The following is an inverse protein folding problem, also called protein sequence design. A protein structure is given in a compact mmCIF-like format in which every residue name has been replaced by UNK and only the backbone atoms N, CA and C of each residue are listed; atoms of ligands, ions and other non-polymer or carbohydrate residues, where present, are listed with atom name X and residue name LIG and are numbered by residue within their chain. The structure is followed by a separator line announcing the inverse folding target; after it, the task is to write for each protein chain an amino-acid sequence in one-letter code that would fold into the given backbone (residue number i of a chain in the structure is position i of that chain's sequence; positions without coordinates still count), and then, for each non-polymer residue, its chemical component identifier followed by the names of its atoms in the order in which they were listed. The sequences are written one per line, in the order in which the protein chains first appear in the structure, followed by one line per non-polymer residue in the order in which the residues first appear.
data_IF_378309445209
#
_entry.id   IF_378309445209
#
_cell.length_a   1.000
_cell.length_b   1.000
_cell.length_c   1.000
_cell.angle_alpha   90.00
_cell.angle_beta   90.00
_cell.angle_gamma   90.00
#
_symmetry.space_group_name_H-M   'P 1'
#
loop_
_entity.id
_entity.type
_entity.pdbx_description
1 polymer ?
#
# COMPACT_ATOMS: atom_id res chain seq x y z
N UNK A 1 11.76 -1.79 -16.22
CA UNK A 1 10.82 -1.16 -15.72
C UNK A 1 9.48 -2.07 -15.73
N UNK A 2 9.58 -3.01 -14.77
CA UNK A 2 8.69 -4.19 -14.69
C UNK A 2 7.28 -3.58 -14.52
N UNK A 3 7.24 -2.25 -13.38
CA UNK A 3 5.93 -1.77 -13.15
C UNK A 3 4.95 -0.70 -13.94
N UNK A 4 5.89 -0.31 -14.92
CA UNK A 4 4.91 0.29 -15.88
C UNK A 4 4.97 -0.67 -17.32
N UNK A 5 5.50 -1.57 -17.20
CA UNK A 5 5.38 -3.08 -18.01
C UNK A 5 3.96 -3.41 -17.58
N UNK A 6 3.57 -3.68 -16.68
CA UNK A 6 2.04 -4.26 -16.24
C UNK A 6 1.19 -3.34 -15.60
N UNK A 7 1.71 -2.49 -15.12
CA UNK A 7 0.51 -1.13 -15.82
C UNK A 7 -0.06 -0.89 -17.47
N UNK A 8 0.91 -1.21 -18.40
CA UNK A 8 0.58 -0.30 -19.58
C UNK A 8 0.01 -1.89 -20.14
N UNK A 9 0.53 -3.55 -19.75
CA UNK A 9 -0.01 -4.33 -20.18
C UNK A 9 -0.85 -5.52 -19.97
N UNK A 10 -0.79 -5.51 -18.41
CA UNK A 10 -1.43 -6.40 -17.08
C UNK A 10 -2.34 -5.84 -16.15
N UNK A 11 -2.41 -4.85 -16.62
CA UNK A 11 -3.65 -3.89 -15.38
C UNK A 11 -5.21 -3.96 -16.39
N UNK A 12 -6.21 -3.89 -15.03
CA UNK A 12 -6.82 -4.23 -15.30
C UNK A 12 -8.24 -2.35 -15.01
N UNK A 13 -8.22 -1.92 -15.24
CA UNK A 13 -9.28 -0.62 -14.67
C UNK A 13 -10.55 -0.92 -14.17
N UNK A 14 -11.67 -0.57 -13.36
CA UNK A 14 -12.59 -0.98 -13.11
C UNK A 14 -13.20 0.49 -12.05
N UNK A 15 -14.48 0.81 -12.70
CA UNK A 15 -15.25 2.11 -11.64
C UNK A 15 -16.17 1.66 -10.80
N UNK A 16 -16.22 0.10 -10.38
CA UNK A 16 -17.23 0.21 -9.20
C UNK A 16 -15.67 -0.27 -7.81
N UNK A 17 -16.57 -0.19 -7.15
CA UNK A 17 -17.26 1.00 -6.19
C UNK A 17 -16.77 2.25 -6.62
N UNK A 18 -15.37 2.57 -7.22
CA UNK A 18 -14.21 3.77 -7.36
C UNK A 18 -13.68 3.37 -8.44
N UNK A 19 -13.21 4.33 -9.38
CA UNK A 19 -12.12 4.38 -9.88
C UNK A 19 -10.98 3.37 -9.46
N UNK A 20 -9.95 2.40 -9.68
CA UNK A 20 -9.07 1.72 -9.55
C UNK A 20 -8.79 1.06 -10.48
N UNK A 21 -7.37 0.58 -10.21
CA UNK A 21 -6.63 -0.55 -11.31
C UNK A 21 -6.07 -1.78 -10.73
N UNK A 22 -6.16 -2.22 -11.15
CA UNK A 22 -6.01 -3.98 -10.72
C UNK A 22 -4.54 -4.09 -11.61
N UNK A 23 -3.26 -4.90 -11.03
CA UNK A 23 -2.07 -5.14 -11.51
C UNK A 23 -1.82 -6.37 -10.94
N UNK A 24 -1.22 -7.07 -12.55
CA UNK A 24 -0.97 -8.34 -12.20
C UNK A 24 0.37 -8.14 -12.45
N UNK A 25 1.72 -9.54 -11.66
CA UNK A 25 3.22 -9.25 -11.70
C UNK A 25 3.79 -7.75 -11.98
N UNK A 26 3.40 -6.55 -11.03
CA UNK A 26 4.15 -5.22 -10.89
C UNK A 26 5.22 -5.17 -10.66
N UNK A 27 5.76 -6.22 -9.78
CA UNK A 27 7.17 -6.18 -9.04
C UNK A 27 7.92 -7.19 -9.80
N UNK A 28 9.39 -6.99 -9.61
CA UNK A 28 10.55 -8.26 -9.85
C UNK A 28 10.52 -9.36 -8.92
N UNK A 29 10.96 -10.26 -9.01
CA UNK A 29 11.35 -11.69 -8.19
C UNK A 29 12.20 -11.21 -7.17
N UNK A 30 13.16 -10.18 -7.45
CA UNK A 30 14.14 -9.63 -6.59
C UNK A 30 13.13 -8.61 -5.33
N UNK A 31 12.31 -7.58 -5.86
CA UNK A 31 11.39 -7.02 -4.90
C UNK A 31 10.55 -7.31 -4.08
N UNK A 32 9.82 -8.79 -4.92
CA UNK A 32 9.29 -9.99 -4.29
C UNK A 32 10.09 -10.69 -2.98
N UNK A 33 11.46 -10.81 -3.41
CA UNK A 33 11.82 -11.49 -2.24
C UNK A 33 12.26 -10.90 -1.22
N UNK A 34 12.92 -9.13 -1.50
CA UNK A 34 12.91 -8.44 -0.25
C UNK A 34 12.05 -7.79 0.26
N UNK A 35 10.38 -7.53 0.21
CA UNK A 35 9.49 -7.58 0.87
C UNK A 35 9.26 -8.71 1.76
N UNK A 36 9.48 -10.13 0.89
CA UNK A 36 9.45 -10.99 2.26
C UNK A 36 10.35 -11.37 3.52
N UNK A 37 11.82 -11.12 2.93
CA UNK A 37 13.08 -11.10 3.65
C UNK A 37 13.04 -9.86 4.72
N UNK A 38 12.27 -8.78 4.27
CA UNK A 38 12.25 -7.50 5.65
C UNK A 38 12.35 -8.20 7.05
N UNK A 39 13.12 -7.65 7.68
CA UNK A 39 12.95 -7.85 9.46
C UNK A 39 11.66 -6.62 10.00
N UNK A 40 10.81 -7.27 10.83
CA UNK A 40 10.15 -6.10 11.04
C UNK A 40 9.47 -6.68 12.53
N UNK A 41 10.11 -5.55 13.35
CA UNK A 41 10.39 -5.81 14.79
C UNK A 41 9.10 -5.96 15.07
N UNK A 42 9.46 -7.61 15.83
CA UNK A 42 8.05 -8.23 16.67
C UNK A 42 7.55 -7.66 17.92
N UNK A 43 6.60 -7.26 18.33
CA UNK A 43 5.85 -6.36 19.10
C UNK A 43 5.25 -7.40 20.11
N UNK A 44 5.72 -9.14 20.05
CA UNK A 44 4.74 -9.88 20.76
C UNK A 44 5.68 -10.00 22.32
N UNK A 45 7.12 -9.21 22.55
CA UNK A 45 7.85 -8.82 23.41
C UNK A 45 7.66 -7.11 24.07
N UNK A 46 6.65 -6.84 23.49
CA UNK A 46 6.24 -5.55 24.46
C UNK A 46 5.22 -6.15 24.97
N UNK A 47 4.43 -7.34 25.14
CA UNK A 47 3.44 -7.49 25.89
C UNK A 47 2.00 -6.62 25.13
N UNK A 48 2.42 -6.32 23.59
CA UNK A 48 1.14 -5.15 23.27
C UNK A 48 0.12 -6.14 22.67
N UNK A 49 -1.49 -6.30 23.42
CA UNK A 49 -1.96 -6.89 22.63
C UNK A 49 -2.14 -6.36 21.29
N UNK A 50 -2.08 -6.81 19.87
CA UNK A 50 -2.71 -6.50 18.58
C UNK A 50 -4.11 -6.49 18.87
N UNK A 51 -4.74 -6.56 18.48
CA UNK A 51 -6.41 -6.15 18.10
C UNK A 51 -6.90 -4.55 17.58
N UNK A 52 -6.58 -5.11 16.23
CA UNK A 52 -7.46 -3.82 15.43
C UNK A 52 -6.63 -2.69 14.21
N UNK A 53 -6.25 -1.93 13.82
CA UNK A 53 -6.20 -1.09 12.44
C UNK A 53 -4.56 -1.01 12.57
N UNK A 54 -3.86 -0.92 12.27
CA UNK A 54 -2.44 -0.47 11.59
C UNK A 54 -2.14 0.96 12.88
N UNK A 55 -1.05 1.08 12.92
CA UNK A 55 -0.59 2.29 13.75
C UNK A 55 -1.02 3.18 13.11
N UNK A 56 -1.07 4.69 13.62
CA UNK A 56 -0.94 6.03 12.50
C UNK A 56 0.47 6.32 13.14
N UNK A 57 1.38 6.63 12.07
CA UNK A 57 2.42 7.15 12.46
C UNK A 57 2.26 8.75 12.89
N UNK A 58 3.07 9.56 13.79
CA UNK A 58 3.21 10.88 13.91
C UNK A 58 3.31 11.34 15.53
N UNK A 59 4.06 10.32 16.37
CA UNK A 59 4.34 10.40 17.65
C UNK A 59 3.26 11.17 18.64
N UNK A 60 2.36 11.72 17.37
CA UNK A 60 1.47 12.47 18.12
C UNK A 60 -0.03 12.28 18.39
N UNK A 61 -0.45 10.63 18.51
CA UNK A 61 -1.51 10.11 18.73
C UNK A 61 -2.68 10.90 18.25
N UNK A 62 -2.69 11.30 17.17
CA UNK A 62 -3.53 12.64 16.37
C UNK A 62 -4.29 10.86 15.11
N UNK A 63 -5.20 10.79 15.79
CA UNK A 63 -5.73 9.31 14.92
C UNK A 63 -6.93 10.11 13.51
N UNK A 64 -6.88 10.19 12.54
CA UNK A 64 -7.97 10.44 11.54
C UNK A 64 -8.93 9.75 11.73
N UNK A 65 -10.28 11.03 11.81
CA UNK A 65 -11.61 10.50 11.70
C UNK A 65 -11.64 9.39 10.61
N UNK A 66 -12.38 8.23 11.22
CA UNK A 66 -13.10 7.02 10.85
C UNK A 66 -11.62 6.11 10.60
N UNK A 67 -10.17 6.57 11.44
CA UNK A 67 -9.36 5.26 11.00
C UNK A 67 -9.35 4.22 12.22
N UNK A 68 -9.38 5.21 13.32
CA UNK A 68 -9.56 3.87 14.55
C UNK A 68 -9.89 4.26 15.30
N UNK A 69 -10.41 3.55 16.20
CA UNK A 69 -11.72 3.43 17.65
C UNK A 69 -10.88 3.84 18.91
N UNK A 70 -10.05 4.89 18.54
CA UNK A 70 -8.81 5.45 19.41
C UNK A 70 -7.50 4.42 20.07
N UNK A 71 -7.89 3.44 19.43
CA UNK A 71 -7.11 2.21 19.90
C UNK A 71 -5.20 2.46 19.34
N UNK A 72 -4.00 1.81 20.41
CA UNK A 72 -2.80 2.12 20.00
C UNK A 72 -2.59 1.40 18.82
N UNK A 73 -2.87 1.74 17.77
CA UNK A 73 -2.71 1.20 16.74
C UNK A 73 -1.35 0.97 16.35
N UNK A 74 -1.22 -0.40 15.98
CA UNK A 74 0.62 -0.66 15.87
C UNK A 74 1.21 -1.12 14.38
N UNK A 75 2.00 -0.36 14.00
CA UNK A 75 2.78 -0.41 12.73
C UNK A 75 4.24 -1.97 12.62
N UNK A 76 3.54 -2.46 11.72
CA UNK A 76 4.47 -3.63 11.35
C UNK A 76 4.79 -3.12 10.05
N UNK A 77 5.75 -1.89 10.07
CA UNK A 77 6.24 -1.49 8.62
C UNK A 77 7.92 -0.98 8.76
N UNK A 78 8.24 -1.22 7.65
CA UNK A 78 9.91 -0.78 7.19
C UNK A 78 9.51 0.60 5.82
N UNK A 79 10.04 1.62 6.17
CA UNK A 79 10.05 2.45 5.28
C UNK A 79 11.32 2.55 4.46
N UNK A 80 11.15 2.37 2.90
CA UNK A 80 12.41 2.52 2.07
C UNK A 80 12.91 4.23 1.71
N UNK A 81 13.76 4.14 2.89
CA UNK A 81 14.39 5.50 2.55
C UNK A 81 15.78 5.92 1.77
N UNK A 82 16.72 6.66 1.91
CA UNK A 82 18.23 7.09 1.60
C UNK A 82 18.92 6.48 2.32
N UNK A 83 18.29 6.67 3.37
CA UNK A 83 19.48 5.79 4.70
C UNK A 83 19.47 3.89 4.60
N UNK A 84 18.63 3.54 4.36
CA UNK A 84 18.83 2.27 4.44
C UNK A 84 18.18 1.61 3.00
N UNK A 85 18.28 2.49 2.01
CA UNK A 85 18.58 2.06 0.10
C UNK A 85 19.19 0.81 -0.45
N UNK A 86 20.21 1.21 0.76
CA UNK A 86 21.48 -0.18 0.00
C UNK A 86 20.89 -1.29 0.24
N UNK A 87 20.44 -1.46 1.33
CA UNK A 87 19.62 -2.66 1.79
C UNK A 87 18.43 -3.53 0.80
N UNK A 88 17.99 -2.82 0.05
CA UNK A 88 16.92 -2.49 -0.85
C UNK A 88 17.10 -2.37 -2.28
N UNK A 89 18.04 -3.08 -2.88
CA UNK A 89 18.54 -2.65 -4.19
C UNK A 89 17.40 -2.68 -5.25
N UNK A 90 16.52 -3.64 -5.20
CA UNK A 90 15.24 -3.60 -5.98
C UNK A 90 14.22 -3.09 -5.83
N UNK A 91 14.39 -2.63 -4.53
CA UNK A 91 13.07 -2.02 -4.47
C UNK A 91 13.37 -0.34 -4.92
N UNK A 92 14.34 -0.29 -4.43
CA UNK A 92 15.15 1.29 -4.91
C UNK A 92 15.20 1.29 -6.38
N UNK A 93 15.70 0.49 -6.85
CA UNK A 93 15.09 0.12 -8.57
C UNK A 93 13.86 0.51 -8.76
N UNK A 94 12.84 0.16 -8.08
CA UNK A 94 11.18 0.73 -8.45
C UNK A 94 11.32 1.52 -7.77
N UNK A 95 11.50 2.19 -6.77
CA UNK A 95 11.57 3.53 -6.50
C UNK A 95 11.95 4.55 -7.83
N UNK A 96 12.97 4.18 -8.65
CA UNK A 96 13.59 4.92 -9.43
C UNK A 96 12.82 4.87 -10.31
N UNK A 97 12.10 3.63 -11.01
CA UNK A 97 11.40 3.42 -11.95
C UNK A 97 9.76 4.66 -11.61
N UNK A 98 9.09 4.45 -10.37
CA UNK A 98 8.45 4.94 -10.00
C UNK A 98 8.36 6.78 -10.26
N UNK A 99 9.52 7.20 -10.23
CA UNK A 99 10.14 8.42 -10.06
C UNK A 99 10.13 9.03 -11.60
N UNK A 100 10.25 8.18 -12.47
CA UNK A 100 10.60 8.67 -13.41
C UNK A 100 9.70 9.26 -14.39
N UNK A 101 9.56 10.60 -15.28
CA UNK A 101 9.01 11.04 -16.27
C UNK A 101 8.13 10.16 -16.61
N UNK A 102 8.40 9.17 -17.09
CA UNK A 102 7.75 7.82 -18.30
C UNK A 102 6.48 7.44 -17.40
N UNK A 103 6.73 6.74 -15.93
CA UNK A 103 6.01 6.20 -15.34
C UNK A 103 5.25 7.22 -14.44
N UNK A 104 5.12 8.21 -13.91
CA UNK A 104 4.53 9.33 -13.39
C UNK A 104 3.67 10.11 -14.45
N UNK A 105 4.14 10.02 -15.25
CA UNK A 105 3.46 11.26 -16.62
C UNK A 105 2.12 10.07 -16.71
N UNK A 106 2.64 8.58 -17.25
CA UNK A 106 1.50 7.73 -17.86
C UNK A 106 0.71 7.26 -16.66
N UNK A 107 1.13 7.28 -15.17
CA UNK A 107 -0.15 7.73 -14.36
C UNK A 107 -0.87 8.98 -14.38
N UNK A 108 -0.14 9.75 -14.56
CA UNK A 108 -0.88 11.48 -14.13
C UNK A 108 -1.94 10.99 -15.57
N UNK A 109 -1.59 10.67 -16.98
CA UNK A 109 -2.58 10.76 -18.07
C UNK A 109 -3.82 9.82 -17.28
N UNK A 110 -3.21 8.75 -16.76
CA UNK A 110 -4.78 7.71 -16.36
C UNK A 110 -5.61 8.01 -15.49
N UNK A 111 -5.25 9.33 -14.55
CA UNK A 111 -5.80 9.32 -13.69
C UNK A 111 -5.87 11.01 -13.58
N UNK A 112 -6.24 11.76 -14.63
CA UNK A 112 -6.03 12.74 -15.20
C UNK A 112 -5.40 13.98 -14.32
N UNK A 113 -4.69 13.60 -13.12
CA UNK A 113 -4.09 14.65 -12.11
C UNK A 113 -2.70 14.77 -12.40
N UNK A 114 -2.31 15.86 -11.91
CA UNK A 114 -0.60 16.08 -12.31
C UNK A 114 0.16 15.80 -11.09
N UNK A 115 1.22 14.97 -11.46
CA UNK A 115 1.97 13.97 -10.73
C UNK A 115 3.59 14.68 -10.23
N UNK A 116 3.70 15.47 -10.91
CA UNK A 116 4.92 16.40 -11.59
C UNK A 116 5.66 17.24 -10.28
N UNK A 117 4.60 17.41 -9.23
CA UNK A 117 5.50 18.01 -8.16
C UNK A 117 5.22 16.62 -6.98
N UNK A 118 4.99 15.84 -7.39
CA UNK A 118 4.66 14.67 -5.98
C UNK A 118 6.03 14.48 -5.81
N UNK A 119 6.08 13.06 -4.75
CA UNK A 119 6.86 12.65 -3.95
C UNK A 119 6.29 11.21 -3.90
N UNK A 120 7.18 10.35 -3.90
CA UNK A 120 6.68 9.15 -3.81
C UNK A 120 7.38 8.55 -2.67
N UNK A 121 6.39 7.66 -1.79
CA UNK A 121 6.66 7.44 -0.30
C UNK A 121 6.43 5.36 -0.58
N UNK A 122 7.41 4.46 -0.29
CA UNK A 122 7.27 3.19 -0.15
C UNK A 122 7.54 2.76 1.22
N UNK A 123 7.20 1.61 1.48
CA UNK A 123 6.86 0.75 2.89
C UNK A 123 6.61 -0.69 2.67
N UNK A 124 7.47 -1.32 3.20
CA UNK A 124 7.17 -2.62 3.31
C UNK A 124 6.32 -2.99 4.65
N UNK A 125 5.11 -3.57 4.58
CA UNK A 125 4.40 -3.73 5.30
C UNK A 125 3.90 -5.12 5.79
N UNK A 126 3.85 -5.50 7.18
CA UNK A 126 3.75 -6.74 7.79
C UNK A 126 2.80 -6.95 8.17
N UNK A 127 1.41 -7.18 8.13
CA UNK A 127 0.30 -7.57 8.76
C UNK A 127 0.21 -8.78 9.34
N UNK A 128 -0.01 -8.90 10.95
CA UNK A 128 -0.44 -10.54 11.70
C UNK A 128 -1.29 -10.65 12.35
N UNK A 129 -1.27 -11.80 13.28
CA UNK A 129 -2.56 -12.08 13.67
C UNK A 129 -3.41 -10.87 14.71
N UNK A 130 -4.84 -10.85 14.24
CA UNK A 130 -5.53 -9.57 14.65
C UNK A 130 -5.79 -8.44 14.13
N UNK A 131 -4.82 -8.11 12.81
CA UNK A 131 -5.25 -7.36 11.85
C UNK A 131 -6.31 -7.07 11.22
N UNK A 132 -7.26 -5.60 11.45
CA UNK A 132 -8.00 -5.14 10.74
C UNK A 132 -8.02 -3.79 10.56
N UNK A 133 -8.17 -3.77 9.23
CA UNK A 133 -8.42 -1.99 9.12
C UNK A 133 -9.72 -1.45 8.49
N UNK A 134 -10.68 -0.66 9.60
CA UNK A 134 -11.43 -0.19 9.42
C UNK A 134 -11.96 0.77 8.23
N UNK A 135 -12.58 0.51 7.36
CA UNK A 135 -13.51 1.66 6.12
C UNK A 135 -12.96 2.96 6.02
N UNK A 136 -12.14 3.59 5.61
CA UNK A 136 -11.70 4.85 5.72
C UNK A 136 -11.42 5.30 4.29
N UNK A 137 -11.17 6.62 3.91
CA UNK A 137 -10.97 7.06 2.82
C UNK A 137 -9.62 7.82 3.25
N UNK A 138 -8.51 7.52 2.35
CA UNK A 138 -7.16 8.13 2.38
C UNK A 138 -7.25 9.71 2.47
N UNK A 139 -6.09 10.26 3.36
CA UNK A 139 -5.67 12.01 3.16
C UNK A 139 -6.08 12.40 1.66
N UNK A 140 -6.25 13.74 1.85
CA UNK A 140 -5.97 14.38 0.75
C UNK A 140 -4.63 14.50 0.28
N UNK A 141 -3.47 14.82 0.82
CA UNK A 141 -1.94 14.44 0.76
C UNK A 141 -1.78 13.33 0.03
N UNK A 142 -2.01 12.49 0.06
CA UNK A 142 -1.53 10.81 -0.79
C UNK A 142 -2.77 11.11 -2.05
N UNK A 143 -2.06 11.37 -3.26
CA UNK A 143 -2.68 11.98 -4.55
C UNK A 143 -2.50 10.26 -4.66
N UNK A 144 -1.77 9.17 -4.49
CA UNK A 144 -2.43 8.07 -5.26
C UNK A 144 -1.98 6.84 -3.94
N UNK A 145 -2.76 6.10 -3.25
CA UNK A 145 -2.56 4.44 -2.84
C UNK A 145 -2.71 3.53 -3.83
N UNK A 146 -1.45 3.07 -3.80
CA UNK A 146 -0.91 1.48 -4.40
C UNK A 146 -0.51 0.66 -2.98
N UNK A 147 -1.27 -0.47 -3.05
CA UNK A 147 -0.68 -1.39 -2.19
C UNK A 147 -0.55 -3.04 -3.25
N UNK A 148 0.30 -3.02 -3.32
CA UNK A 148 1.21 -4.67 -3.84
C UNK A 148 1.30 -5.84 -2.81
N UNK A 149 1.04 -6.54 -3.35
CA UNK A 149 1.14 -7.71 -2.32
C UNK A 149 2.05 -8.65 -2.54
N UNK A 150 2.66 -9.60 -1.63
CA UNK A 150 3.61 -10.66 -1.66
C UNK A 150 3.09 -11.67 -0.54
N UNK A 151 2.70 -12.81 -0.89
CA UNK A 151 2.24 -14.20 -0.28
C UNK A 151 3.11 -15.39 -0.15
N UNK A 152 3.90 -14.89 0.43
CA UNK A 152 5.37 -15.71 0.64
C UNK A 152 5.03 -17.22 1.64
N UNK A 153 3.80 -16.51 2.12
CA UNK A 153 3.29 -18.18 3.19
C UNK A 153 1.75 -19.14 2.21
N UNK A 154 1.54 -18.76 1.21
CA UNK A 154 0.29 -19.03 0.36
C UNK A 154 -0.66 -18.79 1.80
N UNK A 155 -0.65 -17.55 2.02
CA UNK A 155 -2.40 -17.45 3.20
C UNK A 155 -3.25 -16.84 1.95
N UNK A 156 -4.64 -17.21 2.61
CA UNK A 156 -5.84 -17.18 2.09
C UNK A 156 -5.90 -15.92 1.16
N UNK A 157 -6.61 -16.08 -0.15
CA UNK A 157 -6.83 -14.82 -0.97
C UNK A 157 -7.89 -13.85 -0.22
N UNK A 158 -8.50 -14.17 0.39
CA UNK A 158 -9.32 -13.31 0.90
C UNK A 158 -8.63 -12.06 1.78
N UNK A 159 -7.73 -12.39 2.47
CA UNK A 159 -6.77 -11.44 2.63
C UNK A 159 -5.99 -9.95 2.32
N UNK A 160 -6.62 -10.17 1.19
CA UNK A 160 -7.12 -8.84 0.68
C UNK A 160 -7.12 -7.51 1.05
N UNK A 161 -7.61 -6.41 -0.03
CA UNK A 161 -8.58 -5.06 0.33
C UNK A 161 -9.81 -5.37 0.13
N UNK A 162 -10.28 -5.09 1.36
CA UNK A 162 -12.05 -4.85 0.88
C UNK A 162 -12.04 -3.25 0.59
N UNK A 163 -13.43 -3.05 -0.62
CA UNK A 163 -13.64 -1.60 -1.00
C UNK A 163 -14.88 -1.59 -0.92
N UNK A 164 -15.56 -0.92 -0.41
CA UNK A 164 -16.80 -0.36 0.02
C UNK A 164 -17.46 0.73 -0.83
N UNK A 165 -18.99 0.69 -0.88
CA UNK A 165 -19.42 1.72 -1.47
C UNK A 165 -19.50 3.06 0.15
N UNK A 166 -20.09 3.85 -0.90
CA UNK A 166 -20.75 5.15 -0.01
C UNK A 166 -21.53 5.21 1.47
N UNK A 167 -22.16 3.77 1.23
CA UNK A 167 -22.86 3.42 2.02
C UNK A 167 -22.00 2.24 3.07
N UNK A 168 -21.13 1.96 3.01
CA UNK A 168 -20.08 1.37 3.57
C UNK A 168 -20.49 -0.35 3.64
N UNK A 169 -21.33 -0.16 2.70
CA UNK A 169 -21.58 -2.08 2.11
C UNK A 169 -20.26 -2.48 1.58
N UNK A 170 -19.41 -3.75 1.80
CA UNK A 170 -18.38 -4.24 0.87
C UNK A 170 -18.81 -4.61 -0.60
N UNK A 171 -18.35 -3.76 -1.75
CA UNK A 171 -18.80 -4.55 -2.77
C UNK A 171 -17.68 -5.86 -3.17
N UNK A 172 -16.27 -5.14 -2.99
CA UNK A 172 -15.17 -5.77 -3.63
C UNK A 172 -13.99 -6.30 -2.88
N UNK A 173 -13.71 -7.55 -2.90
CA UNK A 173 -12.03 -7.67 -2.19
C UNK A 173 -11.01 -7.69 -3.53
N UNK A 174 -10.05 -6.94 -3.53
CA UNK A 174 -8.81 -7.32 -4.20
C UNK A 174 -7.91 -8.61 -4.01
N UNK A 175 -7.87 -9.43 -4.57
CA UNK A 175 -7.26 -10.69 -4.10
C UNK A 175 -5.91 -10.56 -3.55
N UNK A 176 -5.71 -10.97 -2.40
CA UNK A 176 -4.26 -11.18 -1.66
C UNK A 176 -3.46 -12.14 -2.53
N UNK A 177 -3.01 -12.10 -3.72
CA UNK A 177 -2.01 -12.68 -4.67
C UNK A 177 -0.69 -12.81 -4.69
N UNK A 178 0.17 -13.51 -4.88
CA UNK A 178 1.27 -12.75 -5.17
C UNK A 178 1.57 -12.33 -6.13
N UNK A 179 2.50 -11.13 -5.76
CA UNK A 179 2.78 -9.86 -7.51
C UNK A 179 1.43 -9.66 -7.80
N UNK A 180 0.70 -9.50 -7.10
CA UNK A 180 -0.47 -8.91 -7.51
C UNK A 180 -0.56 -7.45 -6.64
N UNK A 181 -1.80 -6.39 -6.91
CA UNK A 181 -2.44 -5.34 -6.31
C UNK A 181 -3.01 -4.26 -6.76
N UNK A 182 -3.13 -2.94 -6.05
CA UNK A 182 -4.43 -2.15 -6.83
C UNK A 182 -3.36 -0.87 -6.71
N UNK A 183 -3.95 0.11 -7.51
CA UNK A 183 -4.14 1.44 -6.65
C UNK A 183 -5.54 2.58 -7.40
N UNK A 184 -5.47 3.55 -6.65
CA UNK A 184 -6.59 4.22 -6.76
C UNK A 184 -5.97 5.71 -6.39
N UNK A 185 -6.62 6.84 -6.87
CA UNK A 185 -6.77 7.64 -6.61
C UNK A 185 -7.51 8.30 -5.42
N UNK A 186 -7.13 8.96 -4.25
CA UNK A 186 -7.56 8.80 -2.73
C UNK A 186 -8.74 10.31 -3.50
N UNK A 187 -9.70 10.29 -2.81
CA UNK A 187 -10.84 10.78 -2.84
C UNK A 187 -11.96 10.74 -1.82
N UNK A 188 -13.27 11.29 -1.38
CA UNK A 188 -13.60 11.70 -0.36
C UNK A 188 -15.05 10.17 -0.51
N UNK A 189 -14.49 9.43 -1.31
CA UNK A 189 -15.66 8.20 -2.03
C UNK A 189 -14.80 6.76 -2.00
N UNK A 190 -13.64 6.74 -1.60
CA UNK A 190 -12.56 5.58 -2.00
C UNK A 190 -12.65 4.91 -0.60
N UNK A 191 -13.81 4.60 -0.28
CA UNK A 191 -13.47 3.69 0.76
C UNK A 191 -13.29 2.28 1.14
N UNK A 192 -12.01 2.13 1.99
CA UNK A 192 -11.14 0.90 1.72
C UNK A 192 -10.85 0.27 2.93
N UNK A 193 -10.41 -1.01 3.15
CA UNK A 193 -10.43 -1.41 4.35
C UNK A 193 -9.97 -2.64 4.76
N UNK A 194 -10.25 -3.65 5.66
CA UNK A 194 -9.67 -5.02 5.69
C UNK A 194 -10.58 -5.55 6.56
N UNK A 195 -11.32 -6.07 6.41
CA UNK A 195 -12.74 -6.87 7.42
C UNK A 195 -11.69 -7.66 8.72
N UNK A 196 -12.35 -8.24 9.85
CA UNK A 196 -11.44 -9.07 10.30
C UNK A 196 -10.92 -10.14 9.91
N UNK A 197 -10.14 -10.84 9.81
CA UNK A 197 -9.72 -12.26 9.37
C UNK A 197 -8.78 -13.11 9.65
N UNK A 198 -8.67 -14.18 9.92
CA UNK A 198 -7.77 -14.85 10.60
C UNK A 198 -6.20 -15.07 9.22
N UNK A 199 -5.27 -14.49 10.26
CA UNK A 199 -3.88 -14.19 9.39
C UNK A 199 -3.15 -15.12 10.07
N UNK A 200 -2.90 -16.62 9.17
CA UNK A 200 -2.04 -17.73 10.07
C UNK A 200 -0.36 -17.36 10.51
N UNK A 201 -0.22 -16.53 9.35
CA UNK A 201 1.32 -16.39 9.78
C UNK A 201 1.59 -14.71 9.56
N UNK A 202 1.99 -14.52 8.48
CA UNK A 202 1.85 -13.01 7.90
C UNK A 202 0.88 -12.33 6.84
N UNK A 203 0.57 -11.53 6.31
CA UNK A 203 0.37 -10.82 5.12
C UNK A 203 1.17 -9.82 4.93
N UNK A 204 2.17 -9.85 3.56
CA UNK A 204 3.10 -9.22 3.40
C UNK A 204 2.71 -8.04 2.01
N UNK A 205 2.94 -6.93 2.18
CA UNK A 205 2.70 -5.89 1.05
C UNK A 205 3.48 -5.11 0.81
N UNK A 206 3.95 -4.17 -0.27
CA UNK A 206 4.24 -3.23 -0.39
C UNK A 206 3.36 -2.18 -0.42
N UNK A 207 3.28 -1.11 0.20
CA UNK A 207 2.77 0.22 -0.18
C UNK A 207 3.45 1.39 -0.77
N UNK A 208 2.59 1.90 -2.00
CA UNK A 208 2.90 2.61 -2.78
C UNK A 208 2.58 4.19 -2.43
N UNK A 209 3.14 5.22 -2.16
CA UNK A 209 1.86 6.45 -2.11
C UNK A 209 2.90 7.38 -3.69
N UNK A 210 2.41 8.36 -4.00
CA UNK A 210 2.37 9.74 -4.56
C UNK A 210 1.63 10.49 -3.34
N UNK A 211 2.69 11.13 -3.23
CA UNK A 211 2.23 12.20 -2.07
C UNK A 211 2.55 13.90 -2.25
N UNK A 212 1.99 14.64 -1.71
CA UNK A 212 2.18 15.98 -1.68
C UNK A 212 3.29 16.52 -0.84
N UNK A 213 3.73 15.99 -0.17
CA UNK A 213 4.44 16.55 0.78
C UNK A 213 5.67 15.59 0.47
N UNK A 214 6.98 16.35 1.30
CA UNK A 214 8.43 16.02 0.71
C UNK A 214 8.34 14.52 1.63
N UNK A 215 9.11 13.63 0.58
CA UNK A 215 9.88 12.37 1.12
C UNK A 215 11.18 12.55 0.71
N UNK A 216 12.14 11.93 1.18
CA UNK A 216 13.52 11.46 0.23
C UNK A 216 13.40 11.32 -1.59
N UNK A 217 12.28 10.85 -1.98
CA UNK A 217 12.00 10.63 -3.21
C UNK A 217 11.10 11.63 -3.79
N UNK A 218 11.26 12.74 -4.39
CA UNK A 218 10.98 13.44 -5.37
C UNK A 218 10.66 12.86 -6.59
N UNK A 219 10.14 13.22 -7.51
CA UNK A 219 10.12 12.83 -8.89
C UNK A 219 10.49 13.72 -9.73
N UNK A 220 10.90 12.69 -10.93
CA UNK A 220 11.53 13.82 -11.70
C UNK A 220 11.15 14.18 -12.50
N UNK A 221 11.89 15.56 -13.05
CA UNK A 221 11.48 16.42 -14.59
C UNK A 221 11.31 16.06 -15.20
#
# INVERSE_FOLDING_TARGET
MEFLNSLKKRSKHYTTPFSHWELNEPLTEGAIKEICKTEIADLSEMNINYDGTRAIDGGEGKFREGISDGGKAIKFRCFVSKDNSKDFPNLSNLIEELRSKDTHGYISELIKKDLSNSYVRVEVICDRQGFWLKPHCDIKEKLISCLLFANPFNEDESLGTDFYDEKLNKVKTVPYKNNYGYFFTSGPNTWHGMEKKEIKKERRCLQINYVSFETDWKVKA
#
